data_IF_140533543611
#
_entry.id   IF_140533543611
#
_cell.length_a   1.000
_cell.length_b   1.000
_cell.length_c   1.000
_cell.angle_alpha   90.00
_cell.angle_beta   90.00
_cell.angle_gamma   90.00
#
_symmetry.space_group_name_H-M   'P 1'
#
loop_
_entity.id
_entity.type
_entity.pdbx_description
1 polymer ?
#
# COMPACT_ATOMS: atom_id res chain seq x y z
N UNK A 1 17.01 29.41 8.08
CA UNK A 1 17.70 28.57 7.09
C UNK A 1 17.29 28.46 5.94
N UNK A 2 18.15 28.56 4.89
CA UNK A 2 17.61 27.37 3.71
C UNK A 2 18.34 26.11 3.85
N UNK A 3 17.45 25.00 2.98
CA UNK A 3 18.13 23.67 4.00
C UNK A 3 19.27 23.43 2.37
N UNK A 4 20.39 22.07 3.41
CA UNK A 4 21.69 22.39 2.65
C UNK A 4 21.22 21.01 1.60
N UNK A 5 21.87 20.81 0.83
CA UNK A 5 21.35 19.69 -0.29
C UNK A 5 21.08 18.44 -0.02
N UNK A 6 22.00 18.32 1.32
CA UNK A 6 21.67 16.82 1.86
C UNK A 6 20.44 16.93 2.29
N UNK A 7 19.81 17.62 2.99
CA UNK A 7 18.67 17.65 3.78
C UNK A 7 17.37 17.67 3.26
N UNK A 8 17.88 18.45 1.78
CA UNK A 8 16.53 18.23 0.50
C UNK A 8 16.54 17.17 0.05
N UNK A 9 17.94 16.37 -0.71
CA UNK A 9 17.52 14.81 -0.67
C UNK A 9 16.96 13.85 0.14
N UNK A 10 17.18 14.16 1.56
CA UNK A 10 16.73 13.00 3.03
C UNK A 10 14.89 13.55 2.96
N UNK A 11 14.86 15.02 2.21
CA UNK A 11 13.25 14.99 2.57
C UNK A 11 12.62 14.43 1.29
N UNK A 12 13.71 14.42 0.04
CA UNK A 12 12.58 13.78 -1.19
C UNK A 12 12.23 12.43 -0.77
N UNK A 13 13.19 11.85 -0.13
CA UNK A 13 13.13 10.35 0.06
C UNK A 13 12.34 9.57 0.77
N UNK A 14 12.11 10.49 2.13
CA UNK A 14 11.59 10.64 3.03
C UNK A 14 9.84 10.87 2.50
N UNK A 15 9.58 11.83 1.60
CA UNK A 15 8.42 11.82 1.14
C UNK A 15 8.00 10.61 0.04
N UNK A 16 8.88 10.17 -0.91
CA UNK A 16 8.11 9.27 -1.79
C UNK A 16 8.53 8.14 -0.92
N UNK A 17 9.26 7.24 -0.03
CA UNK A 17 8.87 6.48 1.24
C UNK A 17 7.52 6.65 1.61
N UNK A 18 7.19 7.70 2.60
CA UNK A 18 6.02 8.00 2.89
C UNK A 18 4.52 7.83 1.89
N UNK A 19 4.64 8.09 0.82
CA UNK A 19 3.90 8.29 -0.44
C UNK A 19 3.81 7.01 -0.80
N UNK A 20 4.73 5.93 -1.30
CA UNK A 20 4.57 4.45 -1.00
C UNK A 20 3.98 3.39 0.25
N UNK A 21 3.98 4.03 1.59
CA UNK A 21 3.21 2.94 2.76
C UNK A 21 1.98 3.70 2.94
N UNK A 22 1.57 4.73 2.04
CA UNK A 22 0.32 5.46 1.74
C UNK A 22 -0.47 4.58 0.97
N UNK A 23 0.43 4.72 -0.31
CA UNK A 23 -0.07 3.30 -1.19
C UNK A 23 -0.23 2.13 -0.91
N UNK A 24 0.50 1.38 -0.25
CA UNK A 24 0.54 0.23 0.58
C UNK A 24 -0.56 -0.18 1.37
N UNK A 25 -0.91 0.79 2.12
CA UNK A 25 -2.26 1.00 3.18
C UNK A 25 -3.15 0.82 2.46
N UNK A 26 -3.24 1.70 1.31
CA UNK A 26 -4.85 1.87 0.13
C UNK A 26 -4.94 0.38 -0.06
N UNK A 27 -3.86 -0.30 -0.48
CA UNK A 27 -4.28 -1.37 -1.10
C UNK A 27 -4.50 -2.19 -0.74
N UNK A 28 -3.65 -2.23 0.52
CA UNK A 28 -4.04 -3.86 2.08
C UNK A 28 -5.01 -3.28 2.03
N UNK A 29 -6.29 -1.85 2.26
CA UNK A 29 -7.06 -1.86 3.02
C UNK A 29 -8.21 -2.18 2.38
N UNK A 30 -8.53 -2.07 0.86
CA UNK A 30 -9.90 -2.30 -0.52
C UNK A 30 -9.51 -3.90 -0.45
N UNK A 31 -8.08 -4.61 -0.86
CA UNK A 31 -8.31 -5.47 -1.26
C UNK A 31 -7.90 -6.62 -0.25
N UNK A 32 -7.98 -6.45 0.83
CA UNK A 32 -8.28 -6.99 2.03
C UNK A 32 -9.81 -6.84 2.97
N UNK A 33 -10.28 -5.95 2.81
CA UNK A 33 -11.32 -5.73 3.52
C UNK A 33 -12.59 -6.03 2.72
N UNK A 34 -12.03 -5.43 1.57
CA UNK A 34 -13.66 -6.26 0.85
C UNK A 34 -13.77 -7.63 0.84
N UNK A 35 -13.09 -8.46 0.85
CA UNK A 35 -13.66 -10.01 1.06
C UNK A 35 -14.50 -10.33 2.28
N UNK A 36 -13.49 -9.59 3.20
CA UNK A 36 -14.53 -9.38 4.60
C UNK A 36 -15.98 -9.27 5.01
N UNK A 37 -16.10 -7.64 4.07
CA UNK A 37 -16.91 -7.32 4.01
C UNK A 37 -18.07 -7.84 3.65
N UNK A 38 -17.66 -8.48 2.16
CA UNK A 38 -18.43 -9.41 1.43
C UNK A 38 -19.03 -10.62 2.23
N UNK A 39 -18.46 -11.46 2.90
CA UNK A 39 -18.53 -12.26 3.76
C UNK A 39 -19.69 -11.98 5.01
N UNK A 40 -19.33 -10.96 5.60
CA UNK A 40 -20.02 -10.62 6.58
C UNK A 40 -21.37 -9.81 6.71
N UNK A 41 -21.66 -9.33 5.20
CA UNK A 41 -22.67 -8.40 4.85
C UNK A 41 -23.18 -8.45 3.50
N UNK A 42 -22.82 -9.18 2.33
CA UNK A 42 -22.91 -9.56 1.43
C UNK A 42 -23.76 -8.36 0.55
N UNK A 43 -22.81 -7.15 0.20
CA UNK A 43 -22.95 -5.95 -0.16
C UNK A 43 -22.16 -6.20 -1.88
N UNK A 44 -21.35 -6.96 -2.55
CA UNK A 44 -20.82 -7.23 -3.56
C UNK A 44 -22.44 -7.70 -4.36
N UNK A 45 -22.93 -7.30 -5.45
CA UNK A 45 -23.72 -7.54 -6.90
C UNK A 45 -23.92 -9.62 -6.68
N UNK A 46 -24.77 -10.20 -7.02
CA UNK A 46 -24.79 -11.70 -7.22
C UNK A 46 -24.21 -12.41 -8.15
N UNK A 47 -24.05 -12.00 -9.45
CA UNK A 47 -23.41 -11.92 -10.59
C UNK A 47 -21.53 -11.66 -10.21
N UNK A 48 -21.17 -11.19 -9.10
CA UNK A 48 -19.46 -11.04 -8.80
C UNK A 48 -19.00 -12.27 -8.59
N UNK A 49 -17.64 -12.89 -9.53
CA UNK A 49 -16.70 -13.69 -9.36
C UNK A 49 -16.47 -13.91 -8.04
N UNK A 50 -16.87 -15.33 -7.75
CA UNK A 50 -16.20 -15.67 -6.02
C UNK A 50 -14.79 -15.60 -6.06
N UNK A 51 -14.00 -16.18 -7.12
CA UNK A 51 -12.97 -16.46 -7.34
C UNK A 51 -11.97 -14.93 -7.39
N UNK A 52 -12.21 -14.00 -7.91
CA UNK A 52 -11.76 -12.69 -8.29
C UNK A 52 -11.67 -12.43 -6.91
N UNK A 53 -13.02 -12.15 -6.39
CA UNK A 53 -13.33 -11.61 -4.41
C UNK A 53 -12.05 -12.06 -3.73
N UNK A 54 -11.97 -13.16 -3.37
CA UNK A 54 -11.17 -14.08 -2.87
C UNK A 54 -9.62 -14.37 -3.10
N UNK A 55 -9.20 -13.88 -4.29
CA UNK A 55 -7.73 -14.33 -4.64
C UNK A 55 -7.00 -12.72 -4.68
N UNK A 56 -8.18 -11.74 -4.69
CA UNK A 56 -7.89 -10.26 -4.53
C UNK A 56 -6.65 -9.82 -3.11
N UNK A 57 -7.83 -10.52 -2.32
CA UNK A 57 -7.03 -10.43 -0.55
C UNK A 57 -5.19 -10.99 -0.82
N UNK A 58 -4.76 -12.09 -1.38
CA UNK A 58 -3.93 -12.59 -0.73
C UNK A 58 -2.63 -11.45 -1.90
N UNK A 59 -3.06 -11.08 -3.11
CA UNK A 59 -2.61 -10.24 -4.20
C UNK A 59 -2.17 -9.13 -3.21
N UNK A 60 -3.70 -8.23 -3.41
CA UNK A 60 -3.33 -7.24 -2.96
C UNK A 60 -2.51 -6.88 -1.38
N UNK A 61 -2.60 -7.97 -0.39
CA UNK A 61 -1.82 -7.61 0.64
C UNK A 61 0.02 -8.39 0.35
N UNK A 62 0.16 -8.56 -0.87
CA UNK A 62 1.63 -8.83 -1.11
C UNK A 62 2.12 -7.82 -1.78
N UNK A 63 1.53 -7.07 -2.68
CA UNK A 63 1.79 -6.12 -3.62
C UNK A 63 1.71 -4.96 -2.31
N UNK A 64 1.00 -4.65 -1.64
CA UNK A 64 0.67 -3.61 -0.24
C UNK A 64 1.97 -3.93 0.60
N UNK A 65 2.76 -5.16 0.89
CA UNK A 65 3.79 -5.65 1.54
C UNK A 65 4.84 -5.41 0.60
N UNK A 66 5.28 -5.78 -0.78
CA UNK A 66 6.33 -5.18 -1.45
C UNK A 66 6.58 -3.86 -1.71
N UNK A 67 5.19 -2.72 -1.48
CA UNK A 67 5.66 -1.58 -1.53
C UNK A 67 6.07 -0.69 -0.16
N UNK A 68 5.27 -1.37 0.81
CA UNK A 68 6.27 -1.16 2.29
C UNK A 68 7.62 -1.29 1.99
N UNK A 69 7.56 -2.41 1.71
CA UNK A 69 9.49 -2.96 2.00
C UNK A 69 10.05 -2.13 1.11
N UNK A 70 9.65 -1.83 -0.07
CA UNK A 70 9.94 -0.71 -0.86
C UNK A 70 10.33 1.02 -0.50
N UNK A 71 9.44 1.26 0.08
CA UNK A 71 9.05 2.66 0.90
C UNK A 71 10.39 2.31 1.92
N UNK A 72 10.22 1.41 2.56
CA UNK A 72 11.44 1.34 3.67
C UNK A 72 13.19 0.93 3.23
N UNK A 73 13.30 0.09 1.99
CA UNK A 73 14.46 0.51 1.27
C UNK A 73 15.14 1.82 0.67
N UNK A 74 13.98 2.50 0.61
CA UNK A 74 14.24 3.94 0.03
C UNK A 74 14.82 4.86 1.28
N UNK A 75 13.93 4.74 2.55
CA UNK A 75 14.99 4.97 3.63
C UNK A 75 16.15 4.78 4.32
N UNK A 76 16.74 3.61 3.42
CA UNK A 76 17.95 3.61 3.54
C UNK A 76 19.12 4.30 3.02
N UNK A 77 18.29 4.73 1.77
CA UNK A 77 19.67 5.80 1.45
C UNK A 77 19.23 7.49 1.54
N UNK A 78 19.30 7.22 3.32
CA UNK A 78 19.15 8.52 3.95
C UNK A 78 20.81 8.68 4.38
N UNK A 79 21.28 10.28 3.91
CA UNK A 79 22.96 10.16 3.90
C UNK A 79 22.93 11.35 5.17
#
# INVERSE_FOLDING_TARGET
>A
MPLTPDERHNERLKLLANWANTLATAIVSVGVFVPIGQEVYGFLPQNTDPTLVYVSAPICFGAGLLLHLGGQWVLGGLR
#
